data_IF_461704078697
#
_entry.id   IF_461704078697
#
_cell.length_a   1.000
_cell.length_b   1.000
_cell.length_c   1.000
_cell.angle_alpha   90.00
_cell.angle_beta   90.00
_cell.angle_gamma   90.00
#
_symmetry.space_group_name_H-M   'P 1'
#
loop_
_entity.id
_entity.type
_entity.pdbx_description
1 polymer ?
#
# COMPACT_ATOMS: atom_id res chain seq x y z
N UNK A 1 -15.72 -15.55 -2.84
CA UNK A 1 -16.23 -14.15 -2.19
C UNK A 1 -14.82 -13.00 -2.31
N UNK A 2 -15.02 -12.14 -2.86
CA UNK A 2 -13.88 -11.52 -3.33
C UNK A 2 -14.03 -10.30 -1.82
N UNK A 3 -13.37 -10.28 -0.81
CA UNK A 3 -13.32 -9.22 0.20
C UNK A 3 -14.19 -7.95 -0.32
N UNK A 4 -15.13 -7.38 0.08
CA UNK A 4 -15.23 -5.83 -0.35
C UNK A 4 -14.77 -5.20 0.11
N UNK A 5 -13.55 -4.34 -0.65
CA UNK A 5 -13.19 -3.43 -0.71
C UNK A 5 -13.26 -2.96 0.27
N UNK A 6 -11.93 -2.30 0.76
CA UNK A 6 -11.69 -1.35 1.74
C UNK A 6 -12.90 -0.08 1.75
N UNK A 7 -14.05 0.09 2.72
CA UNK A 7 -14.73 1.59 2.04
C UNK A 7 -14.28 2.85 1.90
N UNK A 8 -14.71 3.27 0.78
CA UNK A 8 -14.76 5.11 1.52
C UNK A 8 -14.45 5.56 2.66
N UNK A 9 -13.38 6.45 3.45
CA UNK A 9 -13.44 6.52 4.75
C UNK A 9 -14.80 8.20 4.76
N UNK A 10 -14.54 8.80 3.87
CA UNK A 10 -15.11 10.12 3.43
C UNK A 10 -14.60 10.59 4.17
N UNK A 11 -12.99 10.66 4.49
CA UNK A 11 -12.08 11.66 4.77
C UNK A 11 -12.39 12.89 4.88
N UNK A 12 -12.50 14.04 5.15
CA UNK A 12 -12.84 15.85 4.86
C UNK A 12 -11.21 16.14 4.86
N UNK A 13 -10.37 15.97 5.85
CA UNK A 13 -8.81 16.13 5.61
C UNK A 13 -7.92 15.98 4.95
N UNK A 14 -7.54 16.67 3.69
CA UNK A 14 -6.89 16.45 2.75
C UNK A 14 -5.30 15.31 3.07
N UNK A 15 -5.02 15.98 3.73
CA UNK A 15 -3.70 15.35 3.96
C UNK A 15 -3.85 13.85 4.88
N UNK A 16 -5.08 13.47 5.88
CA UNK A 16 -5.51 12.23 6.05
C UNK A 16 -6.06 11.17 4.73
N UNK A 17 -7.06 11.78 3.88
CA UNK A 17 -7.57 10.90 3.04
C UNK A 17 -5.98 10.79 2.14
N UNK A 18 -5.08 11.69 1.62
CA UNK A 18 -4.10 11.40 0.70
C UNK A 18 -3.43 10.34 1.18
N UNK A 19 -3.38 10.37 2.96
CA UNK A 19 -2.03 9.77 3.43
C UNK A 19 -2.96 8.21 3.74
N UNK A 20 -4.23 7.85 3.74
CA UNK A 20 -4.90 6.93 3.81
C UNK A 20 -5.05 5.83 2.19
N UNK A 21 -4.82 6.47 1.23
CA UNK A 21 -5.00 6.38 -0.35
C UNK A 21 -3.88 5.82 -0.63
N UNK A 22 -2.89 6.06 0.35
CA UNK A 22 -1.35 5.87 -0.05
C UNK A 22 -1.19 4.51 0.68
N UNK A 23 -1.63 4.68 1.82
CA UNK A 23 -1.42 3.23 2.86
C UNK A 23 -1.87 2.25 1.94
N UNK A 24 -3.32 2.05 1.16
CA UNK A 24 -3.80 0.90 0.90
C UNK A 24 -3.12 0.77 -0.21
N UNK A 25 -2.57 1.67 -1.30
CA UNK A 25 -1.97 1.10 -2.89
C UNK A 25 -0.61 0.54 -2.50
N UNK A 26 0.31 0.95 -1.15
CA UNK A 26 1.04 0.46 -0.20
C UNK A 26 0.59 -1.14 0.04
N UNK A 27 -0.35 -0.88 0.63
CA UNK A 27 -0.72 -2.32 1.21
C UNK A 27 -0.75 -3.28 -0.08
N UNK A 28 -1.60 -2.67 -1.06
CA UNK A 28 -1.90 -3.94 -2.31
C UNK A 28 -0.24 -4.32 -2.47
N UNK A 29 0.48 -2.94 -2.75
CA UNK A 29 1.87 -3.57 -3.86
C UNK A 29 2.03 -4.77 -2.72
N UNK A 30 2.37 -3.90 -1.46
CA UNK A 30 3.20 -4.99 -0.58
C UNK A 30 2.28 -6.99 -0.75
N UNK A 31 0.96 -6.95 -0.78
CA UNK A 31 0.17 -8.26 -0.52
C UNK A 31 0.34 -9.07 -2.04
N UNK A 32 0.54 -8.00 -3.24
CA UNK A 32 0.56 -8.89 -4.57
C UNK A 32 2.14 -9.24 -4.86
N UNK A 33 3.22 -9.11 -3.99
CA UNK A 33 4.20 -9.15 -3.61
C UNK A 33 4.49 -10.26 -3.08
N UNK A 34 3.67 -10.35 -1.98
CA UNK A 34 4.09 -11.96 -0.75
C UNK A 34 2.77 -13.23 -1.91
N UNK A 35 2.11 -12.60 -2.60
CA UNK A 35 1.20 -13.51 -3.46
C UNK A 35 1.96 -14.19 -4.99
N UNK A 36 3.21 -13.00 -5.18
CA UNK A 36 4.29 -13.70 -6.27
C UNK A 36 4.76 -14.70 -5.21
N UNK A 37 5.60 -14.48 -4.01
CA UNK A 37 6.41 -15.32 -3.46
C UNK A 37 5.63 -16.65 -3.14
N UNK A 38 4.46 -17.06 -3.36
CA UNK A 38 3.55 -18.03 -2.49
C UNK A 38 2.82 -18.01 -1.22
N UNK A 39 3.08 -16.64 -0.79
CA UNK A 39 2.21 -16.59 0.37
C UNK A 39 0.80 -16.46 0.33
N UNK A 40 -0.09 -17.25 1.06
CA UNK A 40 -1.46 -17.15 0.72
C UNK A 40 -1.78 -17.03 2.18
N UNK A 41 -3.37 -16.02 1.99
CA UNK A 41 -4.22 -15.82 2.99
C UNK A 41 -4.95 -17.17 3.73
N UNK A 42 -4.83 -18.28 3.02
CA UNK A 42 -5.67 -19.53 3.55
C UNK A 42 -4.36 -20.07 4.45
N UNK A 43 -3.01 -19.38 4.61
CA UNK A 43 -1.76 -20.17 5.37
C UNK A 43 -1.47 -21.16 4.97
N UNK A 44 -2.46 -21.75 3.66
CA UNK A 44 -1.46 -22.69 2.60
C UNK A 44 -0.41 -22.46 1.61
N UNK A 45 0.55 -21.98 1.53
CA UNK A 45 1.71 -21.33 0.97
C UNK A 45 1.60 -22.10 -0.46
N UNK A 46 2.00 -21.41 -1.11
CA UNK A 46 2.27 -22.12 -2.55
C UNK A 46 3.89 -21.94 -3.28
N UNK A 47 4.06 -23.86 -3.08
CA UNK A 47 5.91 -23.50 -3.82
C UNK A 47 6.12 -24.04 -4.81
N UNK A 48 4.62 -24.10 -5.94
CA UNK A 48 4.99 -24.20 -7.23
C UNK A 48 5.76 -23.57 -7.92
N UNK A 49 6.13 -23.78 -9.13
CA UNK A 49 6.89 -22.99 -10.03
C UNK A 49 5.78 -21.69 -10.53
N UNK A 50 4.84 -21.90 -10.58
CA UNK A 50 3.12 -21.30 -11.16
C UNK A 50 2.50 -20.39 -10.10
N UNK A 51 3.48 -20.18 -8.97
CA UNK A 51 3.04 -19.32 -7.80
C UNK A 51 2.89 -18.00 -8.05
N UNK A 52 3.35 -17.04 -8.73
CA UNK A 52 3.43 -15.81 -9.63
C UNK A 52 2.32 -15.52 -10.45
N UNK A 53 1.64 -16.72 -10.95
CA UNK A 53 1.09 -16.75 -11.88
C UNK A 53 -1.13 -17.43 -11.27
N UNK A 54 -0.63 -18.12 -10.11
CA UNK A 54 -1.85 -18.47 -9.37
C UNK A 54 -2.55 -18.09 -8.28
N UNK A 55 -2.78 -17.18 -8.41
CA UNK A 55 -3.12 -16.03 -7.86
C UNK A 55 -4.33 -14.59 -8.83
N UNK A 56 -5.33 -14.20 -7.89
CA UNK A 56 -5.96 -13.40 -8.63
C UNK A 56 -5.14 -11.83 -7.41
N UNK A 57 -4.99 -10.93 -8.07
CA UNK A 57 -3.66 -9.89 -7.33
C UNK A 57 -5.04 -9.00 -6.64
N UNK A 58 -4.55 -8.72 -5.65
CA UNK A 58 -5.14 -7.63 -5.22
C UNK A 58 -4.72 -6.13 -6.01
N UNK A 59 -6.70 -5.48 -5.55
CA UNK A 59 -7.07 -4.33 -6.39
C UNK A 59 -7.15 -3.38 -5.40
N UNK A 60 -6.58 -2.06 -5.81
CA UNK A 60 -7.27 -0.57 -4.65
C UNK A 60 -8.85 -0.47 -5.13
N UNK A 61 -9.47 -0.15 -4.12
CA UNK A 61 -10.93 0.49 -4.03
C UNK A 61 -10.90 1.71 -4.78
N UNK A 62 -11.83 1.71 -5.54
CA UNK A 62 -12.11 2.50 -6.86
C UNK A 62 -11.73 4.33 -6.47
N UNK A 63 -12.33 4.38 -4.80
CA UNK A 63 -11.78 5.84 -4.53
C UNK A 63 -10.79 6.23 -4.01
N UNK A 64 -9.61 5.45 -3.81
CA UNK A 64 -8.16 5.67 -3.77
C UNK A 64 -7.75 6.53 -5.38
N UNK A 65 -8.17 6.09 -5.95
CA UNK A 65 -7.61 6.48 -7.42
C UNK A 65 -8.33 8.10 -7.69
N UNK A 66 -9.64 8.08 -6.94
CA UNK A 66 -10.11 10.02 -6.59
C UNK A 66 -9.66 10.79 -5.86
N UNK A 67 -8.36 10.37 -4.69
CA UNK A 67 -8.12 11.18 -3.76
C UNK A 67 -6.37 11.67 -4.64
N UNK A 68 -6.41 12.89 -4.51
CA UNK A 68 -5.62 13.97 -5.21
C UNK A 68 -4.14 13.80 -4.60
N UNK A 69 -3.41 14.00 -4.97
CA UNK A 69 -2.09 14.71 -4.29
C UNK A 69 -2.11 15.93 -3.41
N UNK A 70 -1.33 16.25 -2.59
CA UNK A 70 -1.12 17.59 -1.80
C UNK A 70 -0.83 18.23 -2.36
N UNK A 71 -1.17 19.62 -2.19
CA UNK A 71 -0.97 20.83 -2.88
C UNK A 71 0.87 21.40 -2.59
N UNK A 72 1.28 20.82 -1.03
CA UNK A 72 2.24 21.02 -0.10
C UNK A 72 3.03 19.38 -0.02
N UNK A 73 4.17 19.64 0.23
CA UNK A 73 4.97 18.30 0.34
C UNK A 73 4.73 18.05 1.39
N UNK A 74 4.15 16.78 2.45
CA UNK A 74 4.05 16.08 3.84
C UNK A 74 5.48 15.40 3.97
N UNK A 75 5.94 16.09 4.57
CA UNK A 75 7.51 14.88 4.80
C UNK A 75 6.88 14.48 6.38
N UNK A 76 6.65 13.26 6.14
CA UNK A 76 6.66 12.11 7.44
C UNK A 76 7.80 11.41 8.07
N UNK A 77 8.83 11.39 6.73
CA UNK A 77 10.37 10.97 6.63
C UNK A 77 11.33 11.28 7.24
N UNK A 78 11.82 12.97 7.21
CA UNK A 78 12.86 13.12 7.74
C UNK A 78 12.66 12.99 9.30
N UNK A 79 12.70 12.44 10.14
CA UNK A 79 13.23 12.55 11.17
C UNK A 79 14.55 12.26 11.70
N UNK A 80 15.64 13.29 12.27
CA UNK A 80 17.20 13.76 12.13
C UNK A 80 18.03 12.28 13.21
N UNK A 81 16.42 11.81 13.63
CA UNK A 81 17.53 10.81 14.87
C UNK A 81 17.15 9.63 14.62
N UNK A 82 16.82 8.85 12.91
CA UNK A 82 16.50 8.05 12.20
C UNK A 82 16.98 7.70 11.22
N UNK A 83 17.81 6.66 10.94
CA UNK A 83 17.82 6.27 9.23
C UNK A 83 16.64 5.36 8.79
N UNK A 84 15.82 6.64 7.77
CA UNK A 84 14.38 5.79 7.49
C UNK A 84 14.92 5.16 5.99
N UNK A 85 14.19 3.96 5.62
CA UNK A 85 14.63 3.26 4.24
C UNK A 85 13.73 4.71 3.23
N UNK A 86 14.23 4.53 1.65
CA UNK A 86 13.60 5.10 1.05
C UNK A 86 12.38 5.37 0.82
N UNK A 87 11.65 6.55 0.72
CA UNK A 87 10.42 6.78 0.41
C UNK A 87 9.56 6.23 -0.46
N UNK A 88 8.65 5.46 -0.12
CA UNK A 88 7.39 4.60 -1.28
C UNK A 88 6.57 5.46 -1.86
N UNK A 89 6.94 4.88 -3.52
CA UNK A 89 6.30 5.34 -4.46
C UNK A 89 4.95 5.64 -4.07
N UNK A 90 3.97 4.85 -3.84
CA UNK A 90 2.82 5.17 -3.24
C UNK A 90 2.33 6.54 -3.01
N UNK A 91 3.04 6.97 -1.95
CA UNK A 91 3.10 8.11 -1.11
C UNK A 91 3.76 9.46 -2.10
N UNK A 92 4.69 9.13 -2.64
CA UNK A 92 5.51 10.19 -3.72
C UNK A 92 3.94 10.62 -4.59
N UNK A 93 3.49 9.69 -4.76
CA UNK A 93 2.48 9.90 -5.79
C UNK A 93 1.14 10.91 -5.57
N UNK A 94 1.34 11.06 -4.26
CA UNK A 94 0.12 11.95 -3.28
C UNK A 94 1.12 13.30 -2.69
N UNK A 95 2.66 13.30 -3.34
CA UNK A 95 3.14 14.17 -2.60
C UNK A 95 3.56 14.72 -1.02
N UNK A 96 3.40 13.02 -0.33
CA UNK A 96 3.75 12.62 1.09
C UNK A 96 5.24 11.43 0.72
N UNK A 97 6.13 12.14 2.23
CA UNK A 97 7.53 11.39 1.72
C UNK A 97 6.83 11.06 3.38
N UNK A 98 6.81 9.33 2.82
CA UNK A 98 6.56 8.39 4.06
C UNK A 98 7.43 7.14 3.68
N UNK A 99 8.00 6.66 4.73
CA UNK A 99 8.97 4.91 5.04
C UNK A 99 7.85 4.15 5.47
N UNK A 100 7.40 2.90 4.54
CA UNK A 100 6.60 1.84 4.79
C UNK A 100 7.35 0.18 4.90
N UNK A 101 8.61 0.56 5.40
CA UNK A 101 9.54 -0.85 5.28
C UNK A 101 8.74 -2.20 5.74
N UNK A 102 8.37 -1.65 6.43
CA UNK A 102 7.88 -2.75 7.79
C UNK A 102 6.54 -3.74 6.91
N UNK A 103 6.10 -3.48 6.18
CA UNK A 103 4.91 -3.70 5.73
C UNK A 103 4.83 -4.91 4.40
N UNK A 104 6.55 -4.99 4.23
CA UNK A 104 7.01 -6.04 3.62
C UNK A 104 7.40 -7.26 4.37
N UNK A 105 7.76 -7.08 5.53
CA UNK A 105 8.05 -8.23 7.03
C UNK A 105 7.11 -9.38 6.24
N UNK A 106 8.28 -10.52 6.46
CA UNK A 106 7.24 -11.75 6.33
C UNK A 106 7.55 -12.90 7.51
#
# INVERSE_FOLDING_TARGET
MSPVGIPDPREKDPAIAAGLASLVDAMVTAFNWKLELGIRRTGKNDSTDDRVRNFEPEIAPAWVAEVPALEKLLDLHTNPHRKEGEPHPAFMERNIKACVGRIYDV
#
